data_IF_304080025508
#
_entry.id   IF_304080025508
#
_cell.length_a   1.000
_cell.length_b   1.000
_cell.length_c   1.000
_cell.angle_alpha   90.00
_cell.angle_beta   90.00
_cell.angle_gamma   90.00
#
_symmetry.space_group_name_H-M   'P 1'
#
loop_
_entity.id
_entity.type
_entity.pdbx_description
1 polymer ?
#
# COMPACT_ATOMS: atom_id res chain seq x y z
N UNK A 1 1.97 5.97 -3.58
CA UNK A 1 2.11 5.04 -2.77
C UNK A 1 3.56 4.10 -2.98
N UNK A 2 3.37 3.47 -3.75
CA UNK A 2 4.18 2.41 -3.99
C UNK A 2 6.17 2.97 -3.30
N UNK A 3 6.38 3.76 -4.23
CA UNK A 3 7.32 4.20 -4.19
C UNK A 3 7.66 5.00 -2.38
N UNK A 4 6.78 5.39 -1.97
CA UNK A 4 6.82 5.55 -0.14
C UNK A 4 6.94 3.67 0.71
N UNK A 5 6.20 2.63 -0.10
CA UNK A 5 6.20 1.69 0.62
C UNK A 5 7.49 0.99 0.11
N UNK A 6 7.92 0.70 -0.88
CA UNK A 6 9.43 0.87 -1.89
C UNK A 6 10.41 0.82 -0.90
N UNK A 7 10.95 2.03 -0.51
CA UNK A 7 11.70 3.08 0.54
C UNK A 7 11.44 2.40 2.19
N UNK A 8 10.61 2.02 2.32
CA UNK A 8 10.40 1.28 3.55
C UNK A 8 10.18 -0.38 3.65
N UNK A 9 10.77 -1.20 2.84
CA UNK A 9 10.49 -2.56 2.92
C UNK A 9 10.23 -3.35 4.15
N UNK A 10 8.98 -3.88 4.19
CA UNK A 10 8.71 -4.75 5.42
C UNK A 10 7.72 -3.63 6.46
N UNK A 11 7.80 -2.47 6.56
CA UNK A 11 6.82 -2.18 7.01
C UNK A 11 5.90 -1.62 6.47
N UNK A 12 4.97 -1.62 7.58
CA UNK A 12 3.13 -1.70 7.85
C UNK A 12 2.66 0.32 8.17
N UNK A 13 2.51 0.57 6.24
CA UNK A 13 1.49 1.77 6.51
C UNK A 13 0.34 1.86 6.70
N UNK A 14 -0.43 2.39 7.76
CA UNK A 14 -1.78 2.71 8.10
C UNK A 14 -2.28 3.46 6.31
N UNK A 15 -3.54 3.29 6.12
CA UNK A 15 -4.11 4.01 4.76
C UNK A 15 -4.38 5.97 5.60
N UNK A 16 -4.67 6.12 6.42
CA UNK A 16 -3.90 7.33 6.98
C UNK A 16 -2.76 7.95 6.88
N UNK A 17 -1.83 6.93 7.28
CA UNK A 17 -0.56 7.57 7.02
C UNK A 17 -0.13 7.86 4.97
N UNK A 18 -1.01 6.82 4.66
CA UNK A 18 -0.56 6.81 3.05
C UNK A 18 -1.08 7.46 2.65
N UNK A 19 -2.22 8.01 2.88
CA UNK A 19 -2.99 9.26 2.41
C UNK A 19 -2.27 10.23 2.61
N UNK A 20 -1.73 10.66 3.89
CA UNK A 20 -1.46 11.71 4.39
C UNK A 20 -0.04 12.37 4.06
N UNK A 21 1.13 11.52 3.73
CA UNK A 21 2.19 11.48 3.34
C UNK A 21 2.21 11.93 1.90
N UNK A 22 0.92 11.10 1.33
CA UNK A 22 0.98 11.34 -0.33
C UNK A 22 0.07 12.99 -0.97
N UNK A 23 -0.79 12.88 -0.18
CA UNK A 23 -2.00 14.08 -0.70
C UNK A 23 -1.83 15.36 0.43
N UNK A 24 -1.25 15.00 1.07
CA UNK A 24 -0.74 16.27 2.24
C UNK A 24 -2.32 16.87 2.82
N UNK A 25 -3.30 15.99 2.92
CA UNK A 25 -4.64 16.86 3.49
C UNK A 25 -5.46 15.52 4.31
N UNK A 26 -6.10 15.95 4.94
CA UNK A 26 -6.99 15.35 6.45
C UNK A 26 -7.46 13.82 5.53
N UNK A 27 -7.60 13.10 6.43
CA UNK A 27 -7.88 11.44 5.40
C UNK A 27 -9.34 10.94 6.06
N UNK A 28 -9.93 11.95 5.30
CA UNK A 28 -11.90 11.91 5.09
C UNK A 28 -12.25 10.77 4.30
N UNK A 29 -11.19 10.17 3.06
CA UNK A 29 -11.64 8.81 2.58
C UNK A 29 -10.46 8.03 2.03
N UNK A 30 -9.38 7.68 3.06
CA UNK A 30 -8.52 7.23 2.77
C UNK A 30 -8.42 6.24 2.53
N UNK A 31 -9.38 5.21 3.17
CA UNK A 31 -9.81 4.11 2.86
C UNK A 31 -9.66 3.53 1.24
N UNK A 32 -11.06 4.41 0.94
CA UNK A 32 -11.60 4.10 -0.27
C UNK A 32 -9.98 4.56 -1.63
N UNK A 33 -9.59 5.83 -1.58
CA UNK A 33 -8.77 6.15 -2.36
C UNK A 33 -7.62 5.48 -2.11
N UNK A 34 -7.03 5.03 -0.93
CA UNK A 34 -5.52 4.48 -0.83
C UNK A 34 -6.36 2.84 -1.99
N UNK A 35 -7.40 1.85 -1.02
CA UNK A 35 -7.66 0.84 -1.72
C UNK A 35 -7.71 1.08 -3.05
N UNK A 36 -8.38 2.28 -4.11
CA UNK A 36 -8.22 2.21 -5.34
C UNK A 36 -7.02 2.17 -5.99
N UNK A 37 -6.11 3.11 -5.38
CA UNK A 37 -4.12 3.12 -6.09
C UNK A 37 -3.60 1.38 -5.55
N UNK A 38 -4.06 0.99 -4.74
CA UNK A 38 -3.61 -0.39 -4.22
C UNK A 38 -3.94 -1.19 -5.08
N UNK A 39 -5.14 -1.42 -5.48
CA UNK A 39 -5.66 -2.24 -6.52
C UNK A 39 -5.14 -1.84 -7.93
N UNK A 40 -4.88 -0.90 -8.69
CA UNK A 40 -4.35 -0.35 -9.54
C UNK A 40 -2.72 -1.05 -9.33
N UNK A 41 -2.42 -0.53 -8.83
CA UNK A 41 -0.54 -0.92 -8.43
C UNK A 41 -0.45 -2.58 -8.45
N UNK A 42 -1.17 -3.16 -7.64
CA UNK A 42 -1.35 -4.43 -7.93
C UNK A 42 -1.62 -5.22 -9.25
N UNK A 43 -2.31 -4.53 -9.97
CA UNK A 43 -2.58 -4.86 -11.06
C UNK A 43 -1.34 -4.80 -12.32
N UNK A 44 -0.65 -3.93 -11.68
CA UNK A 44 0.19 -3.63 -12.59
C UNK A 44 2.08 -4.40 -12.41
N UNK A 45 2.14 -4.59 -10.86
CA UNK A 45 3.16 -5.32 -10.44
C UNK A 45 2.87 -6.86 -9.87
N UNK A 46 1.59 -7.32 -9.91
CA UNK A 46 1.64 -8.29 -9.34
C UNK A 46 1.09 -9.59 -10.68
N UNK A 47 1.83 -10.37 -10.68
CA UNK A 47 1.36 -11.35 -11.92
C UNK A 47 -0.02 -11.77 -12.00
N UNK A 48 -0.61 -11.90 -9.97
CA UNK A 48 -2.00 -12.30 -9.53
C UNK A 48 -2.39 -11.42 -9.01
N UNK A 49 -3.23 -10.09 -8.91
CA UNK A 49 -3.43 -9.25 -8.42
C UNK A 49 -4.16 -10.00 -7.02
N UNK A 50 -5.04 -10.58 -7.18
CA UNK A 50 -6.12 -11.25 -6.12
C UNK A 50 -5.50 -12.34 -4.91
N UNK A 51 -3.82 -12.80 -5.41
CA UNK A 51 -3.10 -13.37 -4.66
C UNK A 51 -1.35 -12.51 -4.68
N UNK A 52 -1.46 -11.43 -4.37
CA UNK A 52 -0.28 -10.40 -4.16
C UNK A 52 0.93 -10.89 -3.20
N UNK A 53 2.05 -11.03 -4.18
CA UNK A 53 3.63 -11.29 -3.56
C UNK A 53 4.26 -10.37 -2.90
N UNK A 54 3.79 -9.05 -3.52
CA UNK A 54 5.11 -7.90 -3.33
C UNK A 54 3.60 -6.70 -2.44
N UNK A 55 2.76 -6.10 -2.90
CA UNK A 55 2.12 -5.34 -2.43
C UNK A 55 1.28 -5.99 -1.45
N UNK A 56 1.54 -6.42 0.00
CA UNK A 56 0.40 -7.11 0.87
C UNK A 56 -0.44 -6.14 1.97
N UNK A 57 -1.84 -6.61 2.18
CA UNK A 57 -2.78 -6.29 3.10
C UNK A 57 -2.48 -6.62 4.56
N UNK A 58 -2.12 -5.96 5.39
CA UNK A 58 -1.98 -6.43 7.23
C UNK A 58 -3.67 -5.76 7.61
N UNK A 59 -4.43 -6.90 7.80
CA UNK A 59 -5.69 -6.72 8.56
C UNK A 59 -5.72 -5.97 10.03
N UNK A 60 -6.54 -4.85 10.01
CA UNK A 60 -6.46 -3.75 10.95
C UNK A 60 -5.43 -2.91 11.12
N UNK A 61 -4.68 -2.80 9.86
CA UNK A 61 -2.86 -2.24 10.47
C UNK A 61 -2.66 -1.41 9.02
N UNK A 62 -3.25 -2.21 7.74
CA UNK A 62 -2.51 -1.54 6.61
C UNK A 62 -2.07 -2.22 5.84
N UNK A 63 -1.13 -1.57 5.06
CA UNK A 63 -0.49 -2.33 3.74
C UNK A 63 1.12 -1.85 4.09
N UNK A 64 1.76 -3.31 3.37
CA UNK A 64 3.22 -2.87 3.14
C UNK A 64 3.50 -4.05 1.79
N UNK A 65 4.89 -3.65 1.68
CA UNK A 65 5.64 -4.01 0.43
C UNK A 65 6.10 -5.22 0.98
N UNK A 66 6.25 -6.28 0.82
CA UNK A 66 7.53 -7.18 1.66
C UNK A 66 8.25 -7.51 0.97
N UNK A 67 9.24 -7.50 2.46
CA UNK A 67 10.56 -7.44 2.49
C UNK A 67 10.81 -8.23 1.28
N UNK A 68 12.01 -8.27 0.20
CA UNK A 68 12.73 -9.49 -0.43
C UNK A 68 13.83 -9.85 0.38
N UNK A 69 14.09 -11.10 1.16
CA UNK A 69 15.25 -11.58 1.58
C UNK A 69 15.69 -12.64 0.58
N UNK A 70 17.31 -12.47 0.69
CA UNK A 70 18.05 -13.36 0.30
C UNK A 70 18.99 -14.47 0.82
#
# INVERSE_FOLDING_TARGET
>A
ILLLLMKNPGRVFSTTQIYESIWNEDALAADNTVAVHVRHIREKIEINPRDPRYLKVVWGLGYKIEKLSR
#
